data_IF_313916000628
#
_entry.id   IF_313916000628
#
_cell.length_a   1.000
_cell.length_b   1.000
_cell.length_c   1.000
_cell.angle_alpha   90.00
_cell.angle_beta   90.00
_cell.angle_gamma   90.00
#
_symmetry.space_group_name_H-M   'P 1'
#
loop_
_entity.id
_entity.type
_entity.pdbx_description
1 polymer ?
#
# COMPACT_ATOMS: atom_id res chain seq x y z
N UNK A 1 -9.46 10.76 -8.33
CA UNK A 1 -10.66 10.31 -7.45
C UNK A 1 -10.37 9.21 -7.26
N UNK A 2 -10.24 8.43 -6.14
CA UNK A 2 -10.13 7.38 -5.88
C UNK A 2 -11.83 6.48 -5.52
N UNK A 3 -11.44 5.08 -6.05
CA UNK A 3 -12.50 4.58 -6.01
C UNK A 3 -12.57 3.51 -5.09
N UNK A 4 -13.73 2.63 -4.33
CA UNK A 4 -13.18 1.99 -3.46
C UNK A 4 -13.76 0.11 -4.00
N UNK A 5 -12.84 -0.54 -3.35
CA UNK A 5 -12.99 -2.01 -3.92
C UNK A 5 -14.08 -2.74 -4.25
N UNK A 6 -15.21 -2.39 -3.38
CA UNK A 6 -16.27 -2.03 -3.14
C UNK A 6 -17.06 -2.95 -4.43
N UNK A 7 -17.06 -2.08 -5.29
CA UNK A 7 -17.16 -2.26 -6.50
C UNK A 7 -16.25 -3.58 -7.84
N UNK A 8 -15.44 -3.84 -7.44
CA UNK A 8 -14.72 -5.05 -7.62
C UNK A 8 -14.50 -6.22 -7.61
N UNK A 9 -14.92 -7.15 -8.74
CA UNK A 9 -15.52 -8.51 -8.63
C UNK A 9 -14.33 -9.37 -8.75
N UNK A 10 -12.72 -8.98 -8.89
CA UNK A 10 -11.38 -9.59 -9.62
C UNK A 10 -10.86 -8.99 -8.42
N UNK A 11 -9.81 -9.24 -8.98
CA UNK A 11 -8.29 -8.85 -8.30
C UNK A 11 -8.43 -7.51 -8.39
N UNK A 12 -8.00 -6.77 -7.17
CA UNK A 12 -7.36 -5.31 -6.59
C UNK A 12 -6.56 -4.90 -7.04
N UNK A 13 -6.08 -4.20 -8.04
CA UNK A 13 -4.64 -3.53 -7.72
C UNK A 13 -4.80 -2.32 -7.08
N UNK A 14 -3.84 -1.81 -6.04
CA UNK A 14 -3.97 -0.84 -5.33
C UNK A 14 -2.11 -0.19 -5.42
N UNK A 15 -2.42 1.11 -5.48
CA UNK A 15 -1.62 2.16 -5.87
C UNK A 15 -1.26 3.32 -5.12
N UNK A 16 -0.25 3.49 -4.27
CA UNK A 16 -0.01 4.61 -3.04
C UNK A 16 1.13 5.22 -3.34
N UNK A 17 0.30 6.70 -3.51
CA UNK A 17 1.58 7.48 -3.67
C UNK A 17 1.58 8.35 -2.29
N UNK A 18 3.10 9.13 -1.94
CA UNK A 18 3.49 9.58 -0.87
C UNK A 18 4.67 10.42 -0.67
N UNK A 19 4.61 11.78 -0.30
CA UNK A 19 5.82 12.28 0.27
C UNK A 19 6.54 12.21 1.27
N UNK A 20 7.64 11.92 1.37
CA UNK A 20 7.97 11.93 2.56
C UNK A 20 8.44 13.57 2.98
N UNK A 21 8.25 14.24 4.34
CA UNK A 21 8.52 15.18 4.95
C UNK A 21 10.43 15.38 4.73
N UNK A 22 10.86 16.65 4.84
CA UNK A 22 12.01 16.26 4.37
C UNK A 22 13.11 16.05 5.70
N UNK A 23 13.93 15.35 5.86
CA UNK A 23 14.67 14.25 6.79
C UNK A 23 13.69 13.16 6.94
N UNK A 24 12.66 12.87 6.39
CA UNK A 24 12.03 12.04 6.96
C UNK A 24 12.04 10.24 6.05
N UNK A 25 12.73 10.68 4.77
CA UNK A 25 12.55 9.42 4.17
C UNK A 25 13.21 8.39 4.60
N UNK A 26 13.86 8.18 5.26
CA UNK A 26 14.12 6.74 5.95
C UNK A 26 13.32 6.51 6.94
N UNK A 27 12.93 7.08 7.32
CA UNK A 27 11.71 6.62 8.43
C UNK A 27 10.43 6.16 8.01
N UNK A 28 10.17 7.14 6.86
CA UNK A 28 8.97 6.97 5.85
C UNK A 28 9.62 5.63 5.63
N UNK A 29 10.54 4.93 4.61
CA UNK A 29 11.01 3.97 3.91
C UNK A 29 10.62 2.36 5.18
N UNK A 30 11.47 2.91 6.56
CA UNK A 30 11.35 2.07 7.55
C UNK A 30 9.72 1.02 7.10
N UNK A 31 9.12 2.00 7.69
CA UNK A 31 7.78 1.48 7.33
C UNK A 31 6.86 1.24 6.71
N UNK A 32 7.40 0.82 5.56
CA UNK A 32 6.86 1.13 4.61
C UNK A 32 8.09 -0.57 4.13
N UNK A 33 8.98 -0.73 4.47
CA UNK A 33 9.48 -2.03 4.19
C UNK A 33 9.18 -3.16 5.47
N UNK A 34 8.51 -3.22 6.40
CA UNK A 34 7.82 -3.80 7.59
C UNK A 34 6.55 -4.43 7.06
N UNK A 35 6.04 -3.21 6.09
CA UNK A 35 4.65 -4.19 5.39
C UNK A 35 5.02 -4.79 4.23
N UNK A 36 6.05 -4.27 3.17
CA UNK A 36 6.46 -5.10 2.35
C UNK A 36 7.17 -6.99 2.80
N UNK A 37 7.40 -6.86 4.06
CA UNK A 37 8.09 -8.29 4.25
C UNK A 37 6.67 -8.96 4.89
N UNK A 38 6.08 -8.54 5.25
CA UNK A 38 4.66 -9.01 6.14
C UNK A 38 3.94 -9.67 4.77
N UNK A 39 3.67 -8.52 4.12
CA UNK A 39 2.61 -8.68 3.24
C UNK A 39 2.96 -9.73 1.91
N UNK A 40 4.41 -9.76 1.99
CA UNK A 40 5.17 -10.89 0.93
C UNK A 40 5.20 -12.44 1.57
N UNK A 41 4.92 -12.56 2.48
CA UNK A 41 4.65 -13.31 3.27
C UNK A 41 3.76 -15.03 3.77
N UNK A 42 3.73 -15.83 3.80
CA UNK A 42 2.72 -16.67 4.34
C UNK A 42 1.82 -15.80 5.01
N UNK A 43 2.33 -14.51 5.71
CA UNK A 43 0.91 -14.72 6.85
C UNK A 43 -0.14 -13.21 6.11
N UNK A 44 -0.02 -13.00 5.10
CA UNK A 44 -1.18 -12.24 4.32
C UNK A 44 -0.87 -13.02 3.03
N UNK A 45 -2.12 -14.16 2.64
CA UNK A 45 -1.62 -15.16 1.19
C UNK A 45 -2.43 -13.91 0.44
N UNK A 46 -3.76 -13.19 0.78
CA UNK A 46 -4.55 -12.98 -0.21
C UNK A 46 -3.54 -11.32 -0.65
N UNK A 47 -2.22 -10.80 -0.05
CA UNK A 47 -1.35 -9.93 -1.20
C UNK A 47 -0.71 -10.78 -1.70
N UNK A 48 -1.32 -10.43 -2.90
CA UNK A 48 0.00 -11.74 -3.82
C UNK A 48 1.06 -10.55 -4.79
N UNK A 49 1.51 -9.59 -4.60
CA UNK A 49 2.33 -8.39 -4.84
C UNK A 49 2.20 -7.31 -4.17
N UNK A 50 3.09 -6.75 -3.38
CA UNK A 50 3.46 -5.41 -2.76
C UNK A 50 4.83 -4.73 -3.14
N UNK A 51 4.95 -3.95 -3.92
CA UNK A 51 6.40 -3.36 -4.66
C UNK A 51 6.35 -1.97 -4.20
N UNK A 52 7.76 -1.43 -3.54
CA UNK A 52 7.61 -0.39 -2.84
C UNK A 52 8.57 0.39 -4.03
N UNK A 53 8.75 1.65 -4.30
CA UNK A 53 9.91 2.46 -5.19
C UNK A 53 10.03 3.93 -4.74
N UNK A 54 11.17 4.07 -4.77
CA UNK A 54 11.05 5.80 -4.17
C UNK A 54 12.28 6.24 -5.34
N UNK A 55 11.49 7.66 -5.38
CA UNK A 55 12.86 8.96 -5.98
C UNK A 55 12.32 10.21 -5.33
N UNK A 56 13.83 10.60 -5.01
CA UNK A 56 13.67 12.36 -4.45
C UNK A 56 12.19 12.56 -3.21
N UNK A 57 12.62 11.55 -2.42
CA UNK A 57 11.49 11.63 -1.30
C UNK A 57 10.02 11.18 -1.63
N UNK A 58 9.81 11.11 -3.48
CA UNK A 58 8.57 10.44 -3.29
C UNK A 58 8.62 8.90 -3.21
N UNK A 59 7.28 8.49 -2.81
CA UNK A 59 7.44 7.15 -2.90
C UNK A 59 6.05 6.45 -3.56
N UNK A 60 6.07 5.41 -4.18
CA UNK A 60 5.13 4.58 -4.92
C UNK A 60 5.02 3.24 -4.67
N UNK A 61 4.09 2.89 -4.00
CA UNK A 61 3.83 1.62 -3.70
C UNK A 61 2.57 0.36 -4.51
N UNK A 62 3.05 -0.03 -5.15
CA UNK A 62 2.17 -0.51 -6.22
C UNK A 62 2.35 -2.10 -5.74
N UNK A 63 0.58 -2.58 -5.16
CA UNK A 63 0.15 -3.65 -4.59
C UNK A 63 -0.69 -4.89 -5.81
N UNK A 64 -0.78 -5.69 -5.07
CA UNK A 64 -2.04 -6.44 -5.77
C UNK A 64 -2.78 -7.34 -4.77
N UNK A 65 -3.96 -7.46 -4.50
CA UNK A 65 -4.88 -8.26 -3.66
C UNK A 65 -5.96 -9.12 -4.70
N UNK A 66 -6.33 -10.60 -4.29
CA UNK A 66 -6.87 -11.36 -4.44
C UNK A 66 -8.44 -10.95 -4.82
N UNK A 67 -8.71 -9.94 -4.38
CA UNK A 67 -9.87 -9.28 -3.84
C UNK A 67 -10.35 -8.60 -3.00
N UNK A 68 -11.52 -8.20 -2.90
CA UNK A 68 -11.48 -6.71 -1.80
C UNK A 68 -11.57 -7.33 -0.38
N UNK A 69 -11.76 -8.50 -0.10
CA UNK A 69 -11.64 -8.89 1.38
C UNK A 69 -10.09 -9.20 1.69
N UNK A 70 -9.08 -9.21 1.03
CA UNK A 70 -8.08 -9.29 1.02
C UNK A 70 -7.15 -7.95 1.19
N UNK A 71 -7.83 -6.55 0.65
CA UNK A 71 -7.15 -5.62 0.82
C UNK A 71 -7.94 -5.17 2.94
N UNK A 72 -9.08 -5.18 2.69
CA UNK A 72 -9.67 -4.86 4.29
C UNK A 72 -8.73 -5.84 4.99
N UNK A 73 -8.27 -6.83 4.76
CA UNK A 73 -7.56 -7.47 5.74
C UNK A 73 -6.40 -6.79 5.76
N UNK A 74 -5.82 -6.18 5.10
CA UNK A 74 -4.26 -5.69 4.80
C UNK A 74 -4.37 -4.78 5.84
N UNK A 75 -5.22 -3.89 5.72
CA UNK A 75 -5.62 -2.39 6.16
C UNK A 75 -5.39 -2.86 7.88
N UNK A 76 -6.01 -3.77 8.24
CA UNK A 76 -6.21 -4.55 9.88
C UNK A 76 -5.04 -5.00 10.30
N UNK A 77 -3.60 -4.89 9.23
CA UNK A 77 -2.28 -5.58 9.96
C UNK A 77 -1.87 -4.63 10.84
N UNK A 78 -1.25 -5.04 11.89
CA UNK A 78 -0.09 -4.08 12.50
C UNK A 78 1.04 -3.44 12.18
N UNK A 79 1.30 -3.85 11.32
CA UNK A 79 2.22 -3.23 10.45
C UNK A 79 1.81 -1.95 9.98
N UNK A 80 0.58 -2.04 8.93
CA UNK A 80 -0.29 -1.01 8.43
C UNK A 80 -0.67 0.27 9.31
N UNK A 81 -1.08 -0.48 10.29
CA UNK A 81 -1.52 0.58 11.33
C UNK A 81 -0.90 1.20 11.66
N UNK A 82 0.52 0.72 12.21
CA UNK A 82 1.74 1.54 12.50
C UNK A 82 2.10 2.11 11.77
N UNK A 83 2.15 1.99 10.61
CA UNK A 83 2.62 3.26 9.39
C UNK A 83 1.49 4.41 9.72
N UNK A 84 -0.10 4.28 9.38
CA UNK A 84 -0.72 5.18 9.40
C UNK A 84 -0.80 5.94 10.49
N UNK A 85 -0.56 5.68 11.93
CA UNK A 85 -0.31 6.11 13.19
C UNK A 85 0.96 6.91 12.80
N UNK A 86 1.90 6.78 12.29
CA UNK A 86 3.13 7.72 11.86
C UNK A 86 3.25 8.69 10.95
N UNK A 87 2.04 8.51 9.93
CA UNK A 87 1.95 9.28 8.22
C UNK A 87 2.10 10.83 8.79
N UNK A 88 1.50 11.33 9.91
CA UNK A 88 1.16 12.45 10.24
C UNK A 88 3.10 13.60 9.95
N UNK A 89 3.77 12.31 10.78
CA UNK A 89 5.18 12.56 11.47
C UNK A 89 5.56 12.52 10.42
N UNK A 90 5.89 11.43 9.32
CA UNK A 90 6.72 11.40 8.43
C UNK A 90 6.21 11.67 6.48
N UNK A 91 5.16 11.80 6.36
CA UNK A 91 4.24 12.27 5.22
C UNK A 91 4.12 13.98 4.80
N UNK A 92 4.47 14.16 4.15
CA UNK A 92 4.32 15.58 3.88
C UNK A 92 2.61 15.79 2.93
N UNK A 93 2.63 14.70 2.18
CA UNK A 93 1.44 14.23 1.13
C UNK A 93 1.15 13.23 1.23
N UNK A 94 -0.20 12.75 1.38
CA UNK A 94 -0.36 11.18 1.32
C UNK A 94 -0.40 10.31 2.26
N UNK A 95 -0.69 9.48 2.57
CA UNK A 95 -0.82 8.73 1.01
C UNK A 95 -1.90 8.53 0.52
N UNK A 96 -1.80 8.70 -1.18
CA UNK A 96 -3.34 8.99 -1.84
C UNK A 96 -3.38 7.65 -2.15
N UNK A 97 -4.41 7.05 -2.14
CA UNK A 97 -4.79 5.33 -2.49
C UNK A 97 -5.62 5.36 -3.66
N UNK A 98 -5.14 4.57 -4.75
CA UNK A 98 -5.83 5.06 -6.25
C UNK A 98 -6.45 3.01 -5.93
N UNK A 99 -7.51 2.78 -6.90
CA UNK A 99 -7.84 1.69 -6.79
C UNK A 99 -7.98 1.49 -8.14
N UNK A 100 -7.64 0.01 -8.65
CA UNK A 100 -7.99 -0.48 -9.86
C UNK A 100 -8.19 -2.11 -9.69
N UNK A 101 -9.46 -2.20 -10.59
CA UNK A 101 -9.75 -3.54 -11.14
C UNK A 101 -8.98 -4.13 -11.99
N UNK A 102 -8.33 -5.44 -11.97
CA UNK A 102 -7.41 -6.09 -13.12
C UNK A 102 -8.30 -6.82 -14.18
N UNK A 103 -8.50 -6.09 -15.30
CA UNK A 103 -8.57 -7.08 -16.08
C UNK A 103 -7.93 -8.38 -17.27
N UNK A 104 -8.10 -8.98 -17.67
CA UNK A 104 -7.51 -9.78 -18.40
C UNK A 104 -7.87 -10.12 -19.81
N UNK A 105 -7.12 -10.03 -20.81
CA UNK A 105 -7.10 -9.97 -21.94
C UNK A 105 -7.16 -11.06 -22.52
N UNK A 106 -7.17 -12.28 -21.90
CA UNK A 106 -6.66 -13.74 -22.15
C UNK A 106 -8.20 -14.28 -22.49
#
# INVERSE_FOLDING_TARGET
MSSTPDVFSNKVVLVAHMRAKPGKGDDLQRYLTAIHKFSNSDREPGCLTFRTSKFDGKFVVFEEYANKAAVEKHFEGKQFKAFAAAVPEVAEEGPTLVYYEEFTSA
#
